data_IF_989778307884
#
_entry.id   IF_989778307884
#
_cell.length_a   1.000
_cell.length_b   1.000
_cell.length_c   1.000
_cell.angle_alpha   90.00
_cell.angle_beta   90.00
_cell.angle_gamma   90.00
#
_symmetry.space_group_name_H-M   'P 1'
#
loop_
_entity.id
_entity.type
_entity.pdbx_description
1 polymer ?
#
# COMPACT_ATOMS: atom_id res chain seq x y z
N UNK A 1 10.13 4.09 -10.02
CA UNK A 1 9.32 5.60 -10.24
C UNK A 1 8.01 5.42 -9.30
N UNK A 2 7.59 6.31 -8.61
CA UNK A 2 6.49 6.09 -7.72
C UNK A 2 5.53 7.58 -8.51
N UNK A 3 4.21 7.58 -8.29
CA UNK A 3 3.56 9.23 -8.62
C UNK A 3 2.76 9.05 -7.94
N UNK A 4 2.54 10.35 -7.05
CA UNK A 4 1.92 10.81 -5.67
C UNK A 4 0.61 11.58 -6.45
N UNK A 5 -0.74 11.34 -5.87
CA UNK A 5 -1.74 12.50 -5.83
C UNK A 5 -1.55 13.35 -4.95
N UNK A 6 -1.27 14.71 -5.26
CA UNK A 6 -0.92 15.67 -4.35
C UNK A 6 -2.31 16.89 -4.08
N UNK A 7 -3.66 16.12 -4.99
CA UNK A 7 -4.69 16.83 -4.88
C UNK A 7 -5.42 16.28 -4.01
N UNK A 8 -4.77 16.18 -2.63
CA UNK A 8 -5.55 15.75 -1.32
C UNK A 8 -6.01 17.02 -0.63
N UNK A 9 -7.45 16.75 0.60
CA UNK A 9 -7.20 17.60 1.44
C UNK A 9 -6.09 17.75 2.67
N UNK A 10 -5.44 16.63 3.05
CA UNK A 10 -4.21 16.48 3.93
C UNK A 10 -3.32 16.70 3.27
N UNK A 11 -2.59 17.14 1.95
CA UNK A 11 -2.05 17.86 1.63
C UNK A 11 -1.72 19.35 1.18
N UNK A 12 -2.63 20.13 1.11
CA UNK A 12 -3.07 21.45 0.98
C UNK A 12 -2.99 22.32 2.04
N UNK A 13 -2.22 23.12 2.30
CA UNK A 13 -1.51 24.31 0.77
C UNK A 13 -0.08 23.50 0.99
N UNK A 14 -0.16 23.58 -0.06
CA UNK A 14 1.66 22.71 -1.11
C UNK A 14 2.47 23.89 -0.75
N UNK A 15 3.26 23.91 0.48
CA UNK A 15 3.92 24.82 0.81
C UNK A 15 5.79 24.70 0.06
N UNK A 16 5.58 23.12 0.69
CA UNK A 16 7.11 23.17 0.42
C UNK A 16 6.92 21.03 0.27
N UNK A 17 7.62 20.50 -0.91
CA UNK A 17 7.29 19.41 -1.78
C UNK A 17 8.13 18.28 -0.72
N UNK A 18 9.33 18.49 -0.36
CA UNK A 18 9.51 17.47 0.45
C UNK A 18 9.41 17.05 1.38
N UNK A 19 9.14 18.65 2.15
CA UNK A 19 8.61 18.43 3.71
C UNK A 19 7.07 17.59 3.77
N UNK A 20 6.12 17.77 2.63
CA UNK A 20 4.68 17.32 2.46
C UNK A 20 5.19 15.67 2.37
N UNK A 21 6.34 15.40 2.06
CA UNK A 21 6.32 13.92 1.34
C UNK A 21 7.00 13.20 2.59
N UNK A 22 7.17 13.86 3.39
CA UNK A 22 8.37 13.23 4.80
C UNK A 22 7.19 13.50 5.70
N UNK A 23 6.02 14.32 5.99
CA UNK A 23 5.37 14.64 7.09
C UNK A 23 4.07 14.69 6.85
N UNK A 24 3.80 14.83 5.49
CA UNK A 24 2.06 14.80 5.29
C UNK A 24 1.45 13.50 4.64
N UNK A 25 2.73 13.20 4.07
CA UNK A 25 2.10 12.19 2.53
C UNK A 25 1.95 10.81 3.02
N UNK A 26 1.15 9.96 2.80
CA UNK A 26 0.96 8.80 3.17
C UNK A 26 0.96 7.73 2.16
N UNK A 27 0.60 6.29 2.28
CA UNK A 27 0.91 5.19 1.51
C UNK A 27 -0.36 5.47 0.41
N UNK A 28 -1.39 5.46 0.97
CA UNK A 28 -2.61 5.65 0.18
C UNK A 28 -2.58 7.11 -1.19
N UNK A 29 -1.61 7.97 -0.97
CA UNK A 29 -1.57 9.39 -2.07
C UNK A 29 -0.67 8.51 -3.18
N UNK A 30 -0.22 7.24 -2.92
CA UNK A 30 0.27 6.56 -4.16
C UNK A 30 -0.43 6.32 -5.27
N UNK A 31 -0.50 6.96 -6.54
CA UNK A 31 -1.66 6.53 -7.41
C UNK A 31 -0.89 5.68 -8.09
N UNK A 32 0.53 5.76 -8.71
CA UNK A 32 1.48 4.66 -9.76
C UNK A 32 2.49 4.02 -9.12
N UNK A 33 2.71 3.10 -9.51
CA UNK A 33 4.15 2.40 -9.13
C UNK A 33 4.35 1.52 -10.30
N UNK A 34 6.08 1.96 -10.71
CA UNK A 34 6.76 1.49 -11.99
C UNK A 34 7.85 0.81 -11.27
N UNK A 35 8.16 -0.46 -11.66
CA UNK A 35 9.44 -1.14 -10.89
C UNK A 35 10.47 -1.57 -12.14
N UNK A 36 11.40 -1.44 -12.75
CA UNK A 36 11.92 -1.82 -13.79
C UNK A 36 11.18 -1.53 -15.73
N UNK A 37 10.59 -0.51 -15.48
CA UNK A 37 10.06 0.12 -16.61
C UNK A 37 8.60 -0.24 -16.96
N UNK A 38 8.09 -1.32 -15.72
CA UNK A 38 6.73 -2.04 -16.08
C UNK A 38 6.16 -1.53 -15.07
N UNK A 39 4.69 -1.02 -15.66
CA UNK A 39 3.34 -0.76 -14.43
C UNK A 39 3.51 -1.82 -13.66
N UNK A 40 3.34 -1.56 -12.27
CA UNK A 40 2.91 -2.91 -11.11
C UNK A 40 1.72 -2.40 -10.78
N UNK A 41 1.31 -0.84 -10.28
CA UNK A 41 0.08 -0.46 -9.94
C UNK A 41 -0.19 0.72 -10.82
N UNK A 42 -1.36 0.76 -11.18
CA UNK A 42 -1.79 2.02 -11.72
C UNK A 42 -3.51 2.18 -11.29
N UNK A 43 -3.52 3.68 -11.15
CA UNK A 43 -5.04 4.37 -10.61
C UNK A 43 -5.28 3.26 -9.09
N UNK A 44 -4.24 3.49 -8.17
CA UNK A 44 -4.27 2.52 -7.00
C UNK A 44 -4.84 1.19 -7.28
N UNK A 45 -4.25 0.61 -8.34
CA UNK A 45 -4.99 -0.95 -8.26
C UNK A 45 -3.93 -1.77 -8.98
N UNK A 46 -3.66 -2.83 -8.27
CA UNK A 46 -2.46 -3.81 -8.58
C UNK A 46 -2.65 -4.44 -10.17
N UNK A 47 -1.48 -4.53 -10.62
CA UNK A 47 -1.55 -4.87 -12.09
C UNK A 47 -1.15 -6.30 -11.81
N UNK A 48 -0.36 -6.69 -11.17
CA UNK A 48 0.67 -8.38 -10.94
C UNK A 48 0.17 -8.93 -9.79
N UNK A 49 -0.55 -8.61 -8.83
CA UNK A 49 -1.04 -9.11 -7.83
C UNK A 49 -2.68 -9.63 -7.77
N UNK A 50 -3.11 -10.82 -7.08
CA UNK A 50 -4.48 -10.67 -7.07
C UNK A 50 -4.44 -10.40 -5.52
N UNK A 51 -5.20 -9.08 -5.02
CA UNK A 51 -5.04 -8.90 -3.76
C UNK A 51 -6.15 -9.75 -2.65
N UNK A 52 -7.49 -10.25 -3.40
CA UNK A 52 -8.36 -11.20 -3.16
C UNK A 52 -7.50 -12.57 -2.43
N UNK A 53 -7.02 -13.09 -3.42
CA UNK A 53 -6.18 -14.53 -3.25
C UNK A 53 -5.17 -14.62 -1.99
N UNK A 54 -4.22 -13.47 -2.16
CA UNK A 54 -3.51 -12.81 -1.21
C UNK A 54 -3.99 -12.66 0.16
N UNK A 55 -5.33 -12.01 0.57
CA UNK A 55 -6.03 -12.19 1.76
C UNK A 55 -6.27 -13.04 2.39
N UNK A 56 -6.77 -14.02 0.87
CA UNK A 56 -7.15 -15.30 1.65
C UNK A 56 -6.49 -16.09 2.40
N UNK A 57 -4.66 -16.13 1.30
CA UNK A 57 -4.25 -17.20 2.06
C UNK A 57 -3.61 -16.44 3.04
N UNK A 58 -3.56 -15.28 3.07
CA UNK A 58 -2.80 -14.64 4.63
C UNK A 58 -3.52 -14.91 6.18
N UNK A 59 -5.36 -14.89 5.56
CA UNK A 59 -6.59 -15.36 6.93
C UNK A 59 -5.93 -16.93 7.21
N UNK A 60 -5.76 -17.64 6.18
CA UNK A 60 -5.36 -19.40 6.39
C UNK A 60 -4.28 -19.40 7.01
N UNK A 61 -3.22 -19.09 7.04
CA UNK A 61 -1.90 -18.81 7.44
C UNK A 61 -2.15 -18.30 9.05
N UNK A 62 -2.57 -17.16 9.20
CA UNK A 62 -2.74 -16.79 10.47
C UNK A 62 -4.14 -17.52 11.26
N UNK A 63 -5.05 -18.24 10.70
CA UNK A 63 -5.68 -19.10 11.20
C UNK A 63 -4.56 -20.05 12.12
N UNK A 64 -3.65 -20.91 11.21
CA UNK A 64 -2.52 -21.99 11.48
C UNK A 64 -1.94 -21.33 12.62
N UNK A 65 -1.47 -20.01 12.79
CA UNK A 65 -0.81 -19.52 13.79
C UNK A 65 -1.63 -19.18 15.20
N UNK A 66 -3.22 -18.85 14.89
CA UNK A 66 -4.02 -19.13 16.19
C UNK A 66 -3.88 -20.27 16.81
N UNK A 67 -4.11 -21.76 15.87
CA UNK A 67 -4.28 -22.94 16.41
C UNK A 67 -2.80 -23.07 16.96
N UNK A 68 -1.76 -22.70 16.45
CA UNK A 68 -0.45 -23.30 17.17
C UNK A 68 -0.21 -22.60 18.69
N UNK A 69 -0.61 -21.07 18.88
CA UNK A 69 -0.48 -20.31 20.09
C UNK A 69 -1.46 -20.99 21.31
N UNK A 70 -3.06 -21.17 20.96
CA UNK A 70 -3.77 -21.29 21.75
C UNK A 70 -4.03 -22.94 21.69
N UNK A 71 -2.59 -23.92 21.51
CA UNK A 71 -2.05 -24.96 22.58
C UNK A 71 -1.14 -25.01 23.16
N UNK A 72 -0.27 -23.83 22.87
CA UNK A 72 0.53 -23.29 24.59
C UNK A 72 0.02 -22.97 25.74
N UNK A 73 -1.08 -22.37 25.84
CA UNK A 73 -2.00 -22.04 27.22
C UNK A 73 -2.53 -23.71 27.53
#
# INVERSE_FOLDING_TARGET
LIVLDLDQPHLTPLYHLPSHLVYAARGNDVLHSVINGQVVMQDRKLLTLDESAILAKANEIAGQIRSIVSRQE
#
